data_IF_886893463840
#
_entry.id   IF_886893463840
#
_cell.length_a   1.000
_cell.length_b   1.000
_cell.length_c   1.000
_cell.angle_alpha   90.00
_cell.angle_beta   90.00
_cell.angle_gamma   90.00
#
_symmetry.space_group_name_H-M   'P 1'
#
loop_
_entity.id
_entity.type
_entity.pdbx_description
1 polymer ?
#
# COMPACT_ATOMS: atom_id res chain seq x y z
N UNK A 1 6.97 16.26 23.04
CA UNK A 1 6.33 15.79 21.74
C UNK A 1 7.66 14.96 21.07
N UNK A 2 7.43 13.94 21.02
CA UNK A 2 8.66 12.74 20.19
C UNK A 2 8.55 13.44 18.52
N UNK A 3 9.40 14.05 17.94
CA UNK A 3 9.84 13.79 16.77
C UNK A 3 9.78 12.77 15.92
N UNK A 4 8.54 12.18 15.26
CA UNK A 4 8.82 10.71 14.48
C UNK A 4 9.57 10.76 13.72
N UNK A 5 11.02 10.28 13.48
CA UNK A 5 12.13 10.04 12.52
C UNK A 5 11.33 9.25 11.33
N UNK A 6 11.20 9.93 10.11
CA UNK A 6 10.61 9.35 9.08
C UNK A 6 11.98 9.03 7.98
N UNK A 7 12.97 9.52 8.15
CA UNK A 7 14.10 9.17 7.12
C UNK A 7 14.43 7.91 6.71
N UNK A 8 14.12 7.11 7.13
CA UNK A 8 13.98 5.10 6.58
C UNK A 8 13.14 5.38 5.27
N UNK A 9 11.49 5.93 6.06
CA UNK A 9 10.51 5.66 5.21
C UNK A 9 10.53 6.36 3.73
N UNK A 10 11.48 7.89 3.91
CA UNK A 10 11.94 8.69 2.95
C UNK A 10 12.41 8.25 2.07
N UNK A 11 13.56 7.82 2.58
CA UNK A 11 14.85 7.16 1.57
C UNK A 11 14.31 5.70 1.14
N UNK A 12 13.53 4.91 0.92
CA UNK A 12 12.73 3.75 1.24
C UNK A 12 11.96 4.38 -0.20
N UNK A 13 11.17 5.23 0.18
CA UNK A 13 10.15 5.90 -1.12
C UNK A 13 11.35 6.21 -2.14
N UNK A 14 12.02 7.62 -1.40
CA UNK A 14 12.86 7.79 -2.73
C UNK A 14 13.73 6.70 -4.19
N UNK A 15 13.95 5.41 -2.95
CA UNK A 15 14.59 4.52 -3.97
C UNK A 15 13.08 4.05 -4.89
N UNK A 16 12.33 3.86 -4.37
CA UNK A 16 11.09 2.72 -4.54
C UNK A 16 9.90 2.84 -5.71
N UNK A 17 10.08 4.90 -5.93
CA UNK A 17 9.07 5.52 -6.38
C UNK A 17 9.22 5.46 -7.38
N UNK A 18 8.40 4.98 -8.42
CA UNK A 18 7.72 5.01 -9.49
C UNK A 18 7.99 6.53 -10.67
N UNK A 19 8.68 6.19 -11.79
CA UNK A 19 8.73 7.36 -12.25
C UNK A 19 7.70 7.71 -13.01
N UNK A 20 7.54 9.02 -12.41
CA UNK A 20 5.93 9.75 -12.78
C UNK A 20 4.81 9.93 -11.93
N UNK A 21 5.35 9.55 -10.86
CA UNK A 21 4.56 9.03 -9.60
C UNK A 21 3.62 10.57 -9.51
N UNK A 22 2.51 10.25 -8.84
CA UNK A 22 1.71 11.39 -8.36
C UNK A 22 1.63 11.19 -6.77
N UNK A 23 1.12 12.41 -6.55
CA UNK A 23 0.49 12.74 -4.82
C UNK A 23 -1.31 12.28 -4.94
N UNK A 24 -1.78 11.63 -4.20
CA UNK A 24 -2.86 11.34 -4.38
C UNK A 24 -3.63 11.73 -2.89
N UNK A 25 -4.82 12.02 -2.48
CA UNK A 25 -5.17 12.47 -1.20
C UNK A 25 -6.60 11.62 -0.67
N UNK A 26 -6.69 10.77 0.36
CA UNK A 26 -8.54 10.70 0.89
C UNK A 26 -8.44 10.68 2.40
N UNK A 27 -9.55 10.67 3.03
CA UNK A 27 -9.65 10.67 4.32
C UNK A 27 -10.06 8.92 4.49
N UNK A 28 -9.13 8.39 5.43
CA UNK A 28 -9.26 6.81 5.64
C UNK A 28 -10.57 6.14 5.39
N UNK A 29 -11.86 6.69 6.06
CA UNK A 29 -12.94 6.24 6.09
C UNK A 29 -14.16 6.50 5.16
N UNK A 30 -13.37 7.06 4.00
CA UNK A 30 -13.86 7.10 2.60
C UNK A 30 -13.59 6.49 1.48
N UNK A 31 -12.11 5.78 1.59
CA UNK A 31 -11.26 4.76 1.04
C UNK A 31 -12.60 3.42 0.48
N UNK A 32 -12.82 3.04 -0.35
CA UNK A 32 -13.88 2.59 -0.69
C UNK A 32 -13.24 1.08 -0.54
N UNK A 33 -13.85 -0.49 -0.02
CA UNK A 33 -13.52 -1.06 0.02
C UNK A 33 -13.47 -2.36 -0.95
N UNK A 34 -12.12 -2.59 -1.59
CA UNK A 34 -12.63 -3.62 -3.06
C UNK A 34 -13.31 -4.64 -2.63
N UNK A 35 -13.90 -5.52 -3.74
CA UNK A 35 -14.33 -7.11 -3.69
C UNK A 35 -13.74 -7.70 -2.79
N UNK A 36 -14.37 -8.52 -2.49
CA UNK A 36 -13.51 -9.60 -1.82
C UNK A 36 -12.64 -10.87 -2.71
N UNK A 37 -11.22 -10.21 -1.73
CA UNK A 37 -10.28 -11.66 -2.83
C UNK A 37 -10.98 -12.70 -2.85
N UNK A 38 -10.56 -13.78 -3.64
CA UNK A 38 -10.41 -15.49 -3.50
C UNK A 38 -9.94 -15.89 -2.20
N UNK A 39 -10.35 -16.58 -1.78
CA UNK A 39 -9.77 -17.66 0.01
C UNK A 39 -8.15 -18.01 -0.79
N UNK A 40 -7.86 -17.58 -1.74
CA UNK A 40 -6.48 -18.57 -1.90
C UNK A 40 -5.39 -17.21 -1.36
N UNK A 41 -5.89 -15.82 -1.30
CA UNK A 41 -5.11 -14.69 -1.03
C UNK A 41 -5.51 -14.21 0.58
N UNK A 42 -4.48 -13.92 1.02
CA UNK A 42 -4.45 -13.21 2.18
C UNK A 42 -3.68 -11.72 2.22
N UNK A 43 -3.61 -11.18 3.47
CA UNK A 43 -3.06 -10.01 3.98
C UNK A 43 -2.78 -10.42 5.08
N UNK A 44 -1.33 -9.87 5.10
CA UNK A 44 -0.42 -9.93 6.49
C UNK A 44 0.25 -8.59 7.05
N UNK A 45 0.08 -8.41 8.43
CA UNK A 45 0.71 -7.05 8.83
C UNK A 45 2.36 -7.46 9.21
N UNK A 46 2.82 -6.88 8.89
CA UNK A 46 4.54 -6.90 9.70
C UNK A 46 4.97 -5.75 10.07
N UNK A 47 4.71 -5.63 11.44
CA UNK A 47 4.53 -4.20 12.51
C UNK A 47 6.30 -4.08 12.27
N UNK A 48 7.27 -2.73 11.94
CA UNK A 48 8.28 -2.01 11.97
C UNK A 48 8.24 -1.17 12.82
N UNK A 49 9.03 -0.55 13.36
CA UNK A 49 9.27 0.74 14.38
C UNK A 49 8.55 2.06 13.72
N UNK A 50 9.26 2.43 12.39
CA UNK A 50 8.62 3.54 11.93
C UNK A 50 7.66 3.68 10.79
N UNK A 51 7.19 2.59 10.37
CA UNK A 51 5.90 2.39 9.52
C UNK A 51 5.44 0.79 9.45
N UNK A 52 4.16 0.63 8.99
CA UNK A 52 3.66 -0.43 8.91
C UNK A 52 3.64 -1.04 7.73
N UNK A 53 3.81 -2.33 7.29
CA UNK A 53 3.30 -3.21 6.19
C UNK A 53 2.74 -4.43 6.22
N UNK A 54 2.01 -4.03 4.86
CA UNK A 54 0.99 -5.36 4.40
C UNK A 54 1.22 -5.88 3.19
N UNK A 55 1.54 -7.02 3.35
CA UNK A 55 1.55 -8.12 2.31
C UNK A 55 0.27 -8.45 2.12
N UNK A 56 0.08 -8.86 0.72
CA UNK A 56 -0.67 -9.75 0.18
C UNK A 56 0.39 -11.01 -0.46
N UNK A 57 -0.73 -12.09 -0.04
CA UNK A 57 0.02 -13.24 -0.47
C UNK A 57 -1.11 -14.11 -1.26
N UNK A 58 -0.63 -15.07 -2.40
CA UNK A 58 -1.03 -16.05 -3.02
C UNK A 58 -0.72 -17.47 -2.10
N UNK A 59 -1.39 -18.33 -1.77
CA UNK A 59 -0.95 -19.55 -0.73
C UNK A 59 0.39 -19.19 -0.48
N UNK A 60 0.19 -18.37 0.54
CA UNK A 60 1.17 -18.23 1.49
C UNK A 60 2.60 -17.31 1.10
N UNK A 61 2.67 -17.15 -0.64
CA UNK A 61 3.70 -16.59 -0.70
C UNK A 61 3.61 -15.13 -1.17
N UNK A 62 4.18 -14.17 -0.67
CA UNK A 62 4.01 -12.44 -0.98
C UNK A 62 4.07 -12.38 -2.33
N UNK A 63 3.11 -11.82 -3.27
CA UNK A 63 3.25 -11.26 -4.37
C UNK A 63 2.38 -9.82 -4.16
N UNK A 64 2.70 -8.74 -3.03
CA UNK A 64 2.56 -7.66 -3.25
C UNK A 64 2.90 -7.09 -2.19
N UNK A 65 3.29 -5.85 -1.43
CA UNK A 65 3.49 -5.13 -0.81
C UNK A 65 3.15 -4.03 -0.60
N UNK A 66 2.84 -3.07 0.32
CA UNK A 66 2.52 -2.00 0.46
C UNK A 66 2.69 -1.22 2.04
N UNK A 67 3.39 -0.19 2.30
CA UNK A 67 3.53 0.22 3.05
C UNK A 67 2.50 1.44 3.92
N UNK A 68 2.58 1.93 5.14
CA UNK A 68 1.66 2.93 5.28
C UNK A 68 2.67 3.92 6.93
N UNK A 69 3.27 5.14 6.92
CA UNK A 69 3.85 5.13 7.72
C UNK A 69 2.41 6.40 8.40
N UNK A 70 2.34 6.71 9.72
CA UNK A 70 1.17 7.65 10.41
C UNK A 70 1.90 8.68 11.65
N UNK A 71 1.79 9.76 11.71
CA UNK A 71 2.17 10.71 12.35
C UNK A 71 0.83 11.79 12.71
N UNK A 72 0.24 11.48 13.72
CA UNK A 72 -0.94 12.20 14.28
C UNK A 72 -2.22 12.02 13.19
N UNK A 73 -2.60 13.21 12.99
CA UNK A 73 -3.80 13.10 11.72
C UNK A 73 -3.38 12.75 10.51
N UNK A 74 -2.20 12.49 9.99
CA UNK A 74 -1.57 12.32 9.06
C UNK A 74 -1.16 10.69 8.65
N UNK A 75 -1.38 10.17 7.81
CA UNK A 75 -0.54 8.76 7.25
C UNK A 75 -0.11 8.90 5.57
N UNK A 76 0.57 8.53 5.37
CA UNK A 76 1.24 8.39 4.29
C UNK A 76 1.58 7.35 3.19
N UNK A 77 0.60 6.53 2.36
CA UNK A 77 0.52 5.53 1.70
C UNK A 77 1.83 5.41 0.24
N UNK A 78 2.92 4.28 0.44
CA UNK A 78 3.68 3.90 -0.54
C UNK A 78 3.29 3.51 -1.13
N UNK A 79 3.56 3.51 -2.76
CA UNK A 79 3.15 3.01 -3.66
C UNK A 79 3.05 1.22 -3.30
N UNK A 80 2.07 0.34 -3.61
CA UNK A 80 2.26 -0.74 -3.56
C UNK A 80 3.04 -1.47 -4.60
N UNK A 81 4.16 -2.26 -4.28
CA UNK A 81 4.93 -2.85 -5.46
C UNK A 81 4.91 -4.40 -5.61
N UNK A 82 4.89 -5.13 -6.72
CA UNK A 82 4.98 -6.58 -6.38
C UNK A 82 6.21 -7.62 -5.88
N UNK A 83 6.16 -8.40 -5.38
CA UNK A 83 7.38 -8.96 -4.53
C UNK A 83 8.04 -10.14 -5.24
N UNK A 84 8.84 -10.06 -5.87
CA UNK A 84 9.64 -10.90 -6.38
C UNK A 84 9.69 -12.37 -5.55
N UNK A 85 9.28 -13.33 -6.57
CA UNK A 85 9.24 -14.55 -6.10
C UNK A 85 10.68 -15.02 -6.12
N UNK A 86 10.84 -15.79 -5.43
CA UNK A 86 12.28 -16.71 -5.17
C UNK A 86 12.41 -18.10 -6.10
N UNK A 87 11.86 -17.95 -7.31
CA UNK A 87 11.69 -19.06 -8.12
C UNK A 87 12.52 -18.59 -9.39
N UNK A 88 13.50 -18.80 -9.24
CA UNK A 88 14.22 -18.97 -10.92
C UNK A 88 12.94 -19.85 -12.01
N UNK A 89 12.96 -19.31 -12.96
CA UNK A 89 12.59 -19.27 -14.36
C UNK A 89 11.71 -20.91 -14.47
N UNK A 90 10.27 -20.20 -14.54
CA UNK A 90 9.19 -20.99 -14.54
C UNK A 90 8.38 -20.12 -15.32
N UNK A 91 7.95 -20.04 -16.51
CA UNK A 91 7.07 -19.01 -17.03
C UNK A 91 4.84 -19.08 -16.65
N UNK A 92 5.07 -19.37 -15.51
CA UNK A 92 3.36 -20.24 -15.51
C UNK A 92 3.28 -19.74 -14.21
N UNK A 93 3.81 -19.00 -13.35
CA UNK A 93 3.05 -18.58 -11.95
C UNK A 93 3.64 -17.27 -11.27
N UNK A 94 3.93 -16.20 -11.96
CA UNK A 94 3.66 -14.70 -11.70
C UNK A 94 1.99 -14.59 -11.14
N UNK A 95 1.60 -14.74 -10.25
CA UNK A 95 0.67 -13.78 -10.01
C UNK A 95 0.68 -12.55 -10.20
N UNK A 96 0.25 -12.16 -11.18
CA UNK A 96 0.68 -10.63 -11.91
C UNK A 96 -0.23 -10.01 -10.66
N UNK A 97 0.39 -8.75 -9.41
CA UNK A 97 -0.57 -7.78 -9.45
C UNK A 97 -1.49 -7.35 -9.98
N UNK A 98 -3.30 -7.01 -9.66
CA UNK A 98 -3.53 -5.99 -10.27
C UNK A 98 -4.55 -5.41 -9.50
N UNK A 99 -5.10 -4.71 -10.50
CA UNK A 99 -6.19 -3.61 -9.39
C UNK A 99 -6.56 -4.04 -8.56
N UNK A 100 -7.26 -5.48 -8.30
CA UNK A 100 -7.68 -6.03 -7.36
C UNK A 100 -7.30 -6.03 -6.16
N UNK A 101 -5.86 -7.11 -6.10
CA UNK A 101 -4.74 -6.80 -5.55
C UNK A 101 -4.14 -5.20 -5.10
N UNK A 102 -3.92 -4.37 -5.92
CA UNK A 102 -3.63 -3.08 -5.04
C UNK A 102 -4.61 -2.46 -3.87
N UNK A 103 -6.03 -2.49 -4.99
CA UNK A 103 -7.18 -1.92 -3.93
C UNK A 103 -7.30 -2.58 -2.45
N UNK A 104 -6.90 -3.92 -2.29
CA UNK A 104 -7.21 -4.61 -0.99
C UNK A 104 -5.73 -4.06 -0.30
N UNK A 105 -4.51 -3.77 -0.90
CA UNK A 105 -3.82 -3.74 -0.08
C UNK A 105 -3.94 -1.78 0.59
N UNK A 106 -4.06 -1.82 -0.30
CA UNK A 106 -4.25 0.46 0.23
C UNK A 106 -5.53 0.29 1.10
N UNK A 107 -6.29 -0.46 0.90
CA UNK A 107 -7.88 -0.56 1.91
C UNK A 107 -7.52 -0.60 3.28
N UNK A 108 -6.78 -1.91 3.31
CA UNK A 108 -6.12 -2.39 4.64
C UNK A 108 -5.30 -1.55 5.53
N UNK A 109 -4.48 -0.89 4.36
CA UNK A 109 -3.13 -0.05 4.89
C UNK A 109 -4.19 1.30 5.44
N UNK A 110 -4.90 1.51 4.99
CA UNK A 110 -6.14 3.04 5.47
C UNK A 110 -6.95 2.66 6.34
N UNK A 111 -7.38 1.50 6.94
CA UNK A 111 -8.07 1.21 7.84
C UNK A 111 -6.91 1.08 9.37
N UNK A 112 -5.53 0.74 8.81
CA UNK A 112 -4.38 0.73 9.98
C UNK A 112 -3.95 2.00 10.28
N UNK A 113 -4.41 2.84 9.33
CA UNK A 113 -3.94 4.62 9.70
C UNK A 113 -5.04 4.93 10.63
N UNK A 114 -6.47 4.86 10.48
CA UNK A 114 -6.99 5.25 10.92
C UNK A 114 -7.29 4.84 12.25
N UNK A 115 -6.88 3.48 12.17
CA UNK A 115 -7.04 2.71 13.59
C UNK A 115 -5.83 3.73 14.51
N UNK A 116 -4.39 4.08 13.96
CA UNK A 116 -3.68 5.02 14.65
C UNK A 116 -4.12 6.40 15.14
N UNK A 117 -4.82 6.57 14.75
CA UNK A 117 -5.86 8.21 14.51
C UNK A 117 -5.24 8.87 13.45
N UNK A 118 -4.96 8.50 11.78
CA UNK A 118 -4.97 9.49 11.15
C UNK A 118 -6.52 9.41 10.63
N UNK A 119 -6.63 11.24 10.21
CA UNK A 119 -7.84 11.48 9.64
C UNK A 119 -7.73 11.99 8.10
N UNK A 120 -6.50 11.96 7.55
CA UNK A 120 -5.94 12.37 6.23
C UNK A 120 -5.08 11.04 5.74
N UNK A 121 -4.83 10.34 4.46
CA UNK A 121 -4.18 10.10 3.90
C UNK A 121 -3.65 10.45 2.68
N UNK A 122 -1.89 10.45 2.72
CA UNK A 122 -1.38 10.72 1.17
C UNK A 122 -1.29 9.44 0.38
N UNK A 123 -1.43 9.13 -1.05
CA UNK A 123 -1.26 8.04 -0.90
C UNK A 123 -0.16 8.44 -2.68
N UNK A 124 1.12 7.88 -2.84
CA UNK A 124 1.89 8.02 -3.34
C UNK A 124 1.62 6.80 -4.86
N UNK A 125 1.16 7.46 -5.74
CA UNK A 125 0.89 5.90 -7.02
C UNK A 125 1.53 6.28 -7.88
N UNK A 126 1.88 5.40 -8.50
CA UNK A 126 2.40 5.36 -9.34
C UNK A 126 1.51 5.31 -10.68
N UNK A 127 2.04 5.41 -11.80
CA UNK A 127 0.96 5.54 -13.12
C UNK A 127 -0.33 4.76 -13.45
N UNK A 128 0.63 3.30 -13.16
CA UNK A 128 -0.12 2.22 -13.00
C UNK A 128 -1.36 1.85 -12.19
N UNK A 129 -1.65 3.02 -10.84
CA UNK A 129 -2.45 2.78 -9.39
C UNK A 129 -3.21 3.78 -9.58
N UNK A 130 -2.92 4.63 -10.36
CA UNK A 130 -3.31 6.08 -9.87
C UNK A 130 -5.32 6.02 -10.43
N UNK A 131 -5.90 5.10 -11.75
CA UNK A 131 -7.03 5.07 -11.80
C UNK A 131 -7.69 3.93 -10.75
N UNK A 132 -7.06 3.12 -10.34
CA UNK A 132 -7.35 2.39 -9.07
C UNK A 132 -7.88 2.97 -8.02
N UNK A 133 -6.59 3.75 -7.35
CA UNK A 133 -6.92 4.57 -6.17
C UNK A 133 -7.63 5.68 -6.32
N UNK A 134 -7.96 6.14 -7.47
CA UNK A 134 -9.42 7.30 -7.95
C UNK A 134 -10.39 6.77 -8.13
N UNK A 135 -10.48 5.44 -8.65
CA UNK A 135 -11.76 4.64 -8.18
C UNK A 135 -12.21 3.57 -6.41
N UNK A 136 -11.22 4.00 -5.62
CA UNK A 136 -11.49 3.87 -4.22
C UNK A 136 -11.68 5.54 -3.51
N UNK A 137 -11.90 6.72 -4.31
CA UNK A 137 -12.17 7.86 -3.45
C UNK A 137 -10.95 8.53 -3.46
N UNK A 138 -9.58 8.68 -3.68
CA UNK A 138 -8.89 9.15 -4.10
C UNK A 138 -8.60 10.72 -4.64
N UNK A 139 -8.34 11.58 -4.57
CA UNK A 139 -8.51 12.67 -5.62
C UNK A 139 -7.05 13.34 -5.08
N UNK A 140 -6.23 13.96 -6.60
CA UNK A 140 -5.80 14.72 -6.52
C UNK A 140 -5.04 15.71 -5.03
N UNK A 141 -4.01 15.79 -4.70
CA UNK A 141 -3.23 16.20 -3.49
C UNK A 141 -2.87 17.67 -3.46
#
# INVERSE_FOLDING_TARGET
MNTQDWSALWAQLDTERPAGAVTLTAAPLDVEAPSALPGEYALFDAPFDEYEVAELTHFDRPIARGRVASAGAIAVIAPVTSVPGDQGTGADDDAAVDAAHVAAVVEHLAQTAHTEGADVLYAVAGPAQVEVLRGMGFADA
#
